data_IF_099385651772
#
_entry.id   IF_099385651772
#
_cell.length_a   1.000
_cell.length_b   1.000
_cell.length_c   1.000
_cell.angle_alpha   90.00
_cell.angle_beta   90.00
_cell.angle_gamma   90.00
#
_symmetry.space_group_name_H-M   'P 1'
#
loop_
_entity.id
_entity.type
_entity.pdbx_description
1 polymer ?
#
# COMPACT_ATOMS: atom_id res chain seq x y z
N UNK A 1 -2.27 16.51 -29.26
CA UNK A 1 -2.88 15.90 -27.70
C UNK A 1 -4.17 16.80 -27.35
N UNK A 2 -4.97 16.06 -27.55
CA UNK A 2 -6.32 16.92 -26.44
C UNK A 2 -6.37 16.23 -25.25
N UNK A 3 -6.69 16.84 -24.41
CA UNK A 3 -6.90 16.58 -22.47
C UNK A 3 -8.72 17.01 -22.64
N UNK A 4 -9.38 15.62 -22.06
CA UNK A 4 -10.21 16.10 -22.01
C UNK A 4 -10.93 15.75 -20.46
N UNK A 5 -11.97 16.44 -20.04
CA UNK A 5 -12.34 16.00 -18.21
C UNK A 5 -13.29 14.67 -18.59
N UNK A 6 -12.61 13.56 -18.07
CA UNK A 6 -13.50 12.56 -17.67
C UNK A 6 -14.45 12.09 -16.37
N UNK A 7 -13.64 12.77 -15.49
CA UNK A 7 -14.55 12.69 -14.42
C UNK A 7 -13.50 13.76 -13.29
N UNK A 8 -14.20 13.07 -11.85
CA UNK A 8 -13.89 13.66 -10.89
C UNK A 8 -13.48 12.76 -9.88
N UNK A 9 -11.99 12.48 -9.36
CA UNK A 9 -11.55 11.31 -8.01
C UNK A 9 -12.24 11.67 -7.06
N UNK A 10 -11.79 13.30 -6.88
CA UNK A 10 -11.71 13.59 -5.31
C UNK A 10 -11.87 15.25 -5.05
N UNK A 11 -12.85 15.74 -4.25
CA UNK A 11 -12.55 17.61 -3.74
C UNK A 11 -12.56 17.58 -2.64
N UNK A 12 -11.24 18.28 -2.08
CA UNK A 12 -11.37 18.51 -1.02
C UNK A 12 -11.25 20.10 -0.48
N UNK A 13 -10.91 20.25 0.46
CA UNK A 13 -11.07 22.06 0.73
C UNK A 13 -10.45 23.11 0.82
N UNK A 14 -8.56 22.45 0.19
CA UNK A 14 -7.76 22.74 -0.28
C UNK A 14 -7.19 22.66 -1.89
N UNK A 15 -8.23 22.14 -2.56
CA UNK A 15 -8.23 20.94 -3.84
C UNK A 15 -8.45 20.50 -4.12
N UNK A 16 -8.42 19.90 -5.26
CA UNK A 16 -8.94 18.54 -5.80
C UNK A 16 -8.39 17.64 -6.95
N UNK A 17 -8.78 16.65 -7.03
CA UNK A 17 -8.30 15.55 -8.08
C UNK A 17 -9.63 15.50 -8.70
N UNK A 18 -8.80 15.65 -10.26
CA UNK A 18 -9.50 15.61 -11.69
C UNK A 18 -9.03 14.25 -12.43
N UNK A 19 -10.14 13.57 -13.51
CA UNK A 19 -9.53 12.41 -14.20
C UNK A 19 -9.47 13.09 -15.65
N UNK A 20 -8.69 13.61 -16.32
CA UNK A 20 -8.56 13.41 -17.92
C UNK A 20 -8.19 12.42 -18.79
N UNK A 21 -8.89 12.37 -19.76
CA UNK A 21 -8.27 11.20 -20.24
C UNK A 21 -7.71 12.11 -21.60
N UNK A 22 -6.83 11.27 -22.45
CA UNK A 22 -5.77 12.16 -23.18
C UNK A 22 -6.20 11.45 -24.36
N UNK A 23 -6.72 12.25 -25.61
CA UNK A 23 -6.75 11.65 -26.82
C UNK A 23 -5.94 11.68 -28.01
N UNK A 24 -5.50 10.73 -28.81
CA UNK A 24 -5.13 10.74 -29.92
C UNK A 24 -5.07 11.63 -31.08
N UNK A 25 -4.54 11.84 -32.25
CA UNK A 25 -5.16 12.74 -33.19
C UNK A 25 -6.48 12.17 -33.97
N UNK A 26 -6.76 10.67 -33.69
CA UNK A 26 -8.59 10.36 -34.52
C UNK A 26 -9.59 10.22 -33.28
N UNK A 27 -8.91 10.73 -31.79
CA UNK A 27 -10.40 11.30 -30.89
C UNK A 27 -9.95 9.80 -29.80
N UNK A 28 -9.04 8.61 -30.16
CA UNK A 28 -9.64 7.74 -29.56
C UNK A 28 -8.68 7.67 -27.76
N UNK A 29 -9.26 6.96 -26.50
CA UNK A 29 -8.38 7.47 -25.64
C UNK A 29 -7.17 6.93 -25.48
N UNK A 30 -5.68 7.49 -25.16
CA UNK A 30 -4.91 6.78 -25.34
C UNK A 30 -4.84 6.05 -23.60
N UNK A 31 -4.74 7.22 -22.58
CA UNK A 31 -4.45 6.80 -21.08
C UNK A 31 -5.53 7.59 -20.42
N UNK A 32 -6.19 7.40 -19.25
CA UNK A 32 -6.12 8.56 -18.28
C UNK A 32 -4.75 9.34 -17.28
N UNK A 33 -5.20 9.96 -16.99
CA UNK A 33 -4.28 10.94 -16.05
C UNK A 33 -4.96 11.45 -15.25
N UNK A 34 -4.50 11.75 -13.58
CA UNK A 34 -5.02 11.98 -12.54
C UNK A 34 -4.50 14.37 -12.49
N UNK A 35 -5.15 14.64 -12.70
CA UNK A 35 -4.66 15.93 -12.45
C UNK A 35 -5.17 16.49 -10.87
N UNK A 36 -4.00 16.82 -10.10
CA UNK A 36 -4.24 17.18 -9.02
C UNK A 36 -4.15 18.96 -9.01
N UNK A 37 -5.02 19.98 -8.64
CA UNK A 37 -5.18 21.62 -8.54
C UNK A 37 -5.62 21.68 -7.17
N UNK A 38 -4.89 22.83 -6.87
CA UNK A 38 -5.10 23.65 -5.69
C UNK A 38 -6.04 25.19 -6.02
N UNK A 39 -6.76 25.17 -4.63
CA UNK A 39 -7.62 25.86 -4.24
C UNK A 39 -7.38 27.20 -3.97
N UNK A 40 -6.44 26.98 -3.28
CA UNK A 40 -6.12 28.16 -2.23
C UNK A 40 -4.31 27.88 -2.17
N UNK A 41 -3.68 29.23 -1.29
CA UNK A 41 -2.04 29.36 -1.15
C UNK A 41 -1.40 27.69 -0.38
N UNK A 42 -2.47 27.29 0.23
CA UNK A 42 -2.24 26.24 1.58
C UNK A 42 -1.98 24.64 0.61
N UNK A 43 -2.66 24.85 -0.40
CA UNK A 43 -3.45 23.65 -1.52
C UNK A 43 -2.40 23.84 -2.58
N UNK A 44 -1.74 24.55 -2.78
CA UNK A 44 -0.66 25.04 -3.61
C UNK A 44 0.57 24.74 -3.03
N UNK A 45 0.71 25.06 -1.61
CA UNK A 45 2.17 24.58 -1.27
C UNK A 45 2.32 23.05 -0.87
N UNK A 46 1.06 22.47 -0.26
CA UNK A 46 0.86 21.22 -0.53
C UNK A 46 1.16 20.26 -1.70
N UNK A 47 0.58 20.86 -2.77
CA UNK A 47 1.33 19.78 -4.21
C UNK A 47 2.96 20.24 -4.38
N UNK A 48 3.09 21.27 -3.95
CA UNK A 48 4.86 21.57 -4.10
C UNK A 48 5.47 20.11 -3.47
N UNK A 49 5.27 20.05 -1.97
CA UNK A 49 5.60 18.92 -1.72
C UNK A 49 5.38 18.07 -1.99
N UNK A 50 4.41 17.53 -2.35
CA UNK A 50 3.74 16.11 -3.27
C UNK A 50 4.86 16.14 -4.09
N UNK A 51 4.67 17.25 -5.29
CA UNK A 51 5.32 17.04 -6.45
C UNK A 51 7.02 17.09 -6.48
N UNK A 52 7.23 17.39 -5.36
CA UNK A 52 9.04 17.14 -5.00
C UNK A 52 9.19 15.65 -4.59
N UNK A 53 8.41 15.30 -3.61
CA UNK A 53 8.28 13.67 -2.47
C UNK A 53 8.63 13.14 -4.03
N UNK A 54 7.48 13.07 -4.99
CA UNK A 54 7.07 12.31 -6.66
C UNK A 54 8.53 12.33 -7.68
N UNK A 55 8.77 13.64 -7.72
CA UNK A 55 10.15 13.89 -8.50
C UNK A 55 11.46 12.67 -7.74
N UNK A 56 11.44 13.02 -6.65
CA UNK A 56 12.60 11.80 -6.40
C UNK A 56 12.21 10.59 -6.11
N UNK A 57 10.76 10.23 -6.30
CA UNK A 57 10.57 9.10 -6.62
C UNK A 57 10.15 8.10 -7.96
N UNK A 58 10.50 9.33 -8.67
CA UNK A 58 10.28 8.81 -9.67
C UNK A 58 10.93 7.85 -10.55
N UNK A 59 10.17 7.10 -11.51
CA UNK A 59 10.65 5.34 -11.60
C UNK A 59 10.33 3.79 -10.69
N UNK A 60 10.33 4.73 -9.71
CA UNK A 60 9.91 3.66 -8.31
C UNK A 60 8.36 3.15 -8.61
N UNK A 61 8.83 1.60 -9.12
CA UNK A 61 7.37 1.28 -9.53
C UNK A 61 6.37 1.03 -8.45
N UNK A 62 6.46 1.12 -7.44
CA UNK A 62 5.28 1.08 -5.94
C UNK A 62 4.81 2.12 -5.54
N UNK A 63 5.48 3.48 -6.26
CA UNK A 63 4.89 4.87 -6.32
C UNK A 63 3.85 5.56 -7.47
N UNK A 64 2.97 6.55 -7.27
CA UNK A 64 2.28 6.98 -8.43
C UNK A 64 3.40 7.87 -9.23
N UNK A 65 3.25 7.59 -10.27
CA UNK A 65 4.13 8.48 -11.19
C UNK A 65 4.02 9.69 -11.51
N UNK A 66 4.89 10.62 -11.42
CA UNK A 66 4.24 12.09 -12.15
C UNK A 66 5.00 11.92 -13.77
N UNK A 67 3.66 12.58 -14.00
CA UNK A 67 3.86 12.90 -15.55
C UNK A 67 4.11 14.21 -16.28
N UNK A 68 5.23 14.08 -16.87
CA UNK A 68 5.81 15.51 -17.62
C UNK A 68 4.51 15.37 -18.34
N UNK A 69 3.97 16.58 -18.74
CA UNK A 69 3.28 17.44 -19.56
C UNK A 69 3.84 18.73 -20.18
N UNK A 70 3.79 18.71 -21.61
CA UNK A 70 4.42 20.03 -22.05
C UNK A 70 3.50 21.20 -21.87
N UNK A 71 4.34 22.95 -21.28
CA UNK A 71 3.65 23.53 -20.40
C UNK A 71 2.52 24.20 -21.37
N UNK A 72 1.94 23.79 -22.09
CA UNK A 72 0.58 24.19 -23.28
C UNK A 72 -0.24 23.28 -22.65
N UNK A 73 -0.34 22.06 -22.56
CA UNK A 73 -1.29 21.18 -22.46
C UNK A 73 -2.05 21.26 -21.18
N UNK A 74 -2.60 21.81 -20.52
CA UNK A 74 -3.36 21.80 -19.55
C UNK A 74 -4.07 23.08 -19.03
N UNK A 75 -5.01 23.68 -20.54
CA UNK A 75 -6.16 24.79 -19.92
C UNK A 75 -7.26 24.14 -19.69
N UNK A 76 -7.74 23.86 -18.08
CA UNK A 76 -8.81 23.28 -17.67
C UNK A 76 -9.91 24.76 -17.71
N UNK A 77 -10.56 24.57 -19.03
CA UNK A 77 -11.72 25.47 -19.18
C UNK A 77 -12.86 25.62 -18.41
N UNK A 78 -12.94 26.57 -17.29
CA UNK A 78 -14.23 26.46 -15.90
C UNK A 78 -13.76 26.30 -14.70
N UNK A 79 -12.12 26.36 -14.77
CA UNK A 79 -11.72 26.22 -13.59
C UNK A 79 -11.37 27.35 -12.71
N UNK A 80 -11.66 28.97 -13.64
CA UNK A 80 -11.40 29.98 -12.80
C UNK A 80 -10.39 30.47 -12.71
N UNK A 81 -9.37 30.38 -13.33
CA UNK A 81 -7.83 30.57 -13.11
C UNK A 81 -7.07 29.48 -12.32
N UNK A 82 -7.75 28.51 -11.68
CA UNK A 82 -6.84 27.62 -10.76
C UNK A 82 -6.22 26.64 -12.15
N UNK A 83 -4.49 26.88 -11.65
CA UNK A 83 -3.59 26.04 -12.12
C UNK A 83 -3.77 24.78 -11.74
N UNK A 84 -4.20 23.45 -12.85
CA UNK A 84 -3.45 22.46 -12.29
C UNK A 84 -1.97 22.54 -12.46
N UNK A 85 -1.56 21.54 -11.11
CA UNK A 85 -0.07 21.66 -10.87
C UNK A 85 0.72 20.51 -11.11
N UNK A 86 0.39 19.68 -10.72
CA UNK A 86 0.84 18.01 -11.28
C UNK A 86 -0.32 17.09 -11.94
N UNK A 87 0.29 16.44 -12.82
CA UNK A 87 -0.07 15.13 -13.53
C UNK A 87 0.65 13.97 -13.07
N UNK A 88 -0.63 13.31 -13.04
CA UNK A 88 0.27 12.11 -12.38
C UNK A 88 -0.97 11.08 -13.23
N UNK A 89 -0.08 9.60 -13.16
CA UNK A 89 -1.15 8.21 -13.42
C UNK A 89 -1.93 7.74 -12.94
N UNK A 90 -2.95 7.47 -13.67
CA UNK A 90 -4.51 7.10 -13.27
C UNK A 90 -4.16 5.45 -12.86
N UNK A 91 -4.66 5.66 -11.14
CA UNK A 91 -4.93 3.81 -10.56
C UNK A 91 -6.28 3.36 -10.49
N UNK A 92 -6.50 2.27 -11.59
CA UNK A 92 -7.88 2.40 -11.89
C UNK A 92 -8.27 1.28 -10.96
N UNK A 93 -7.73 0.48 -10.04
CA UNK A 93 -8.70 -0.75 -9.40
C UNK A 93 -9.00 -0.29 -7.48
N UNK A 94 -8.96 1.26 -7.53
CA UNK A 94 -9.33 1.82 -6.32
C UNK A 94 -7.78 1.87 -5.30
N UNK A 95 -8.86 2.17 -4.36
CA UNK A 95 -7.87 1.77 -3.23
C UNK A 95 -7.94 0.61 -2.20
N UNK A 96 -6.97 0.50 -0.91
CA UNK A 96 -7.12 -0.67 0.09
C UNK A 96 -8.52 -0.32 0.99
N UNK A 97 -8.45 0.89 1.13
CA UNK A 97 -9.80 1.69 2.22
C UNK A 97 -11.17 1.13 1.03
N UNK A 98 -11.26 0.98 -0.21
CA UNK A 98 -12.12 1.12 -1.36
C UNK A 98 -12.44 -0.65 -0.81
N UNK A 99 -10.96 -1.77 -1.41
CA UNK A 99 -11.26 -2.76 -1.14
C UNK A 99 -11.53 -3.46 0.45
N UNK A 100 -11.13 -2.97 1.79
CA UNK A 100 -11.84 -3.25 2.87
C UNK A 100 -13.24 -3.03 2.92
N UNK A 101 -13.80 -1.72 2.73
CA UNK A 101 -15.23 -1.56 2.83
C UNK A 101 -15.92 -2.59 1.74
N UNK A 102 -15.66 -2.94 0.52
CA UNK A 102 -16.36 -4.10 -0.09
C UNK A 102 -16.62 -5.59 0.10
N UNK A 103 -15.20 -5.76 1.35
CA UNK A 103 -15.31 -7.47 1.46
C UNK A 103 -15.67 -7.31 2.74
N UNK A 104 -15.70 -6.57 3.71
CA UNK A 104 -16.65 -5.76 5.14
C UNK A 104 -18.20 -5.77 5.00
N UNK A 105 -18.19 -5.40 3.39
CA UNK A 105 -19.98 -5.23 3.28
C UNK A 105 -20.52 -6.77 3.16
N UNK A 106 -19.65 -7.45 2.56
CA UNK A 106 -20.09 -8.49 2.53
C UNK A 106 -19.85 -9.83 3.16
N UNK A 107 -19.22 -9.08 4.28
CA UNK A 107 -18.73 -10.32 5.80
C UNK A 107 -17.87 -11.12 5.50
N UNK A 108 -16.98 -10.93 4.67
CA UNK A 108 -15.66 -11.88 3.84
C UNK A 108 -14.48 -11.12 5.18
N UNK A 109 -13.29 -12.19 4.68
CA UNK A 109 -11.77 -11.86 5.20
C UNK A 109 -11.07 -11.31 3.92
N UNK A 110 -9.88 -10.87 4.35
CA UNK A 110 -9.11 -10.54 3.04
C UNK A 110 -7.90 -12.15 3.46
N UNK A 111 -7.97 -13.07 2.40
CA UNK A 111 -6.70 -14.26 2.38
C UNK A 111 -5.56 -13.84 2.98
N UNK A 112 -5.26 -14.26 3.76
CA UNK A 112 -3.83 -14.25 3.93
C UNK A 112 -2.86 -14.17 3.07
N UNK A 113 -2.73 -14.99 1.83
CA UNK A 113 -1.76 -14.89 0.89
C UNK A 113 -1.96 -13.20 0.10
N UNK A 114 -3.42 -12.72 0.28
CA UNK A 114 -3.34 -11.18 -0.39
C UNK A 114 -2.70 -10.49 0.41
N UNK A 115 -2.96 -10.67 1.95
CA UNK A 115 -2.45 -9.58 2.62
C UNK A 115 -0.99 -9.93 2.84
N UNK A 116 -0.11 -11.01 2.66
CA UNK A 116 1.28 -10.82 2.48
C UNK A 116 1.84 -10.19 0.91
N UNK A 117 1.04 -10.39 -0.01
CA UNK A 117 1.41 -9.86 -1.08
C UNK A 117 1.16 -8.37 -1.08
N UNK A 118 0.43 -7.60 -0.46
CA UNK A 118 0.05 -6.21 0.06
C UNK A 118 1.15 -5.45 1.00
N UNK A 119 1.40 -6.56 2.06
CA UNK A 119 2.68 -5.61 2.67
C UNK A 119 3.71 -6.24 1.79
N UNK A 120 3.97 -7.31 0.98
CA UNK A 120 5.59 -6.96 0.12
C UNK A 120 5.53 -5.83 -0.26
N UNK A 121 4.78 -5.37 -1.24
CA UNK A 121 4.37 -4.15 -2.17
C UNK A 121 4.82 -2.69 -0.79
N UNK A 122 3.97 -3.06 0.30
CA UNK A 122 4.40 -1.83 1.33
C UNK A 122 6.24 -1.81 1.64
N UNK A 123 6.74 -3.29 1.45
CA UNK A 123 7.71 -2.81 2.01
C UNK A 123 8.75 -2.64 0.71
N UNK A 124 8.25 -2.51 -0.22
CA UNK A 124 8.76 -2.18 -1.48
C UNK A 124 8.66 -0.60 -1.29
N UNK A 125 7.39 0.22 -0.92
CA UNK A 125 7.60 1.68 -1.09
C UNK A 125 8.48 1.81 0.65
N UNK A 126 8.47 1.40 1.31
CA UNK A 126 9.40 1.50 2.23
C UNK A 126 10.83 1.93 2.04
N UNK A 127 11.40 0.55 0.96
CA UNK A 127 12.62 0.52 0.17
C UNK A 127 12.74 1.86 -1.04
N UNK A 128 12.12 1.91 -1.28
CA UNK A 128 11.53 3.28 -2.29
C UNK A 128 11.93 4.67 -2.26
N UNK A 129 11.19 5.07 -0.66
CA UNK A 129 11.27 6.18 -0.15
C UNK A 129 12.58 6.50 0.68
N UNK A 130 13.75 5.41 0.90
CA UNK A 130 14.80 4.98 1.63
C UNK A 130 15.99 4.86 0.51
N UNK A 131 15.58 4.28 -0.48
CA UNK A 131 16.75 4.10 -1.98
C UNK A 131 16.22 4.31 -2.83
N UNK A 132 15.34 5.57 -3.37
CA UNK A 132 14.90 5.99 -4.10
C UNK A 132 15.46 5.57 -5.41
N UNK A 133 15.46 5.51 -7.07
CA UNK A 133 15.84 5.56 -8.30
C UNK A 133 16.99 6.65 -8.46
N UNK A 134 18.26 6.40 -8.44
CA UNK A 134 18.80 7.36 -9.45
C UNK A 134 18.69 7.49 -10.90
N UNK A 135 18.39 8.90 -9.96
CA UNK A 135 17.66 9.57 -11.33
C UNK A 135 18.33 9.18 -12.69
N UNK A 136 18.32 8.07 -13.05
CA UNK A 136 18.63 7.81 -14.96
C UNK A 136 17.69 8.22 -15.60
N UNK A 137 17.85 8.57 -16.72
CA UNK A 137 17.41 9.97 -17.36
C UNK A 137 16.50 9.28 -18.35
N UNK A 138 16.23 8.19 -18.35
CA UNK A 138 15.13 7.86 -18.74
C UNK A 138 13.55 7.24 -18.00
N UNK A 139 12.69 7.56 -18.25
CA UNK A 139 11.75 7.35 -17.66
C UNK A 139 11.03 5.91 -17.78
N UNK A 140 11.77 4.70 -17.57
CA UNK A 140 12.31 3.56 -17.26
C UNK A 140 11.71 3.63 -15.57
N UNK A 141 10.20 2.63 -15.49
CA UNK A 141 9.77 2.50 -13.68
C UNK A 141 10.46 0.89 -13.44
N UNK A 142 11.38 1.18 -12.68
CA UNK A 142 12.41 0.33 -12.02
C UNK A 142 11.40 -0.62 -10.74
N UNK A 143 11.85 -1.69 -10.46
CA UNK A 143 11.34 -2.38 -9.31
C UNK A 143 12.41 -2.24 -7.95
N UNK A 144 11.98 -1.22 -6.85
CA UNK A 144 13.01 -1.02 -5.74
C UNK A 144 13.90 -2.42 -5.17
N UNK A 145 14.86 -1.87 -5.13
CA UNK A 145 15.98 -3.08 -5.01
C UNK A 145 16.96 -2.12 -3.60
N UNK A 146 17.52 -2.88 -2.84
CA UNK A 146 18.36 -2.11 -2.06
C UNK A 146 19.65 -1.86 -2.74
N UNK A 147 20.20 -0.68 -2.06
CA UNK A 147 21.36 0.14 -2.10
C UNK A 147 21.77 0.49 -1.48
N UNK A 148 23.26 0.05 -1.26
CA UNK A 148 24.16 0.45 0.19
C UNK A 148 24.59 1.93 0.21
N UNK A 149 24.51 2.64 -0.73
CA UNK A 149 25.42 3.81 -1.16
C UNK A 149 24.33 5.11 -1.20
N UNK A 150 23.16 5.04 -1.76
CA UNK A 150 21.72 6.27 -1.76
C UNK A 150 20.77 6.09 -0.74
N UNK A 151 20.83 7.37 0.36
CA UNK A 151 20.06 6.91 1.00
C UNK A 151 19.22 8.31 1.58
N UNK A 152 17.68 8.69 1.23
CA UNK A 152 17.00 9.39 0.67
C UNK A 152 16.55 9.75 2.60
N UNK A 153 15.88 10.40 2.75
CA UNK A 153 14.81 10.30 4.40
C UNK A 153 13.62 10.95 4.12
N UNK A 154 13.01 9.92 3.27
CA UNK A 154 11.78 10.66 2.84
C UNK A 154 10.45 9.59 3.60
N UNK A 155 9.86 10.80 4.11
CA UNK A 155 8.88 9.64 5.07
C UNK A 155 7.24 10.38 4.39
N UNK A 156 6.52 9.29 4.06
CA UNK A 156 4.89 9.59 3.47
C UNK A 156 4.08 11.09 4.40
N UNK A 157 4.04 11.04 5.81
CA UNK A 157 3.58 11.37 6.83
C UNK A 157 1.96 11.24 7.13
N UNK A 158 1.51 10.42 5.93
CA UNK A 158 0.29 9.78 6.34
C UNK A 158 0.25 8.15 6.75
N UNK A 159 -0.93 7.96 7.59
CA UNK A 159 -0.85 6.36 7.45
C UNK A 159 -2.50 5.97 6.96
N UNK A 160 -2.64 5.54 5.80
CA UNK A 160 -4.23 5.33 6.00
C UNK A 160 -4.15 4.84 4.58
N UNK A 161 -5.22 3.58 4.43
CA UNK A 161 -5.23 2.42 3.45
C UNK A 161 -6.07 3.18 2.26
N UNK A 162 -6.39 4.54 2.00
CA UNK A 162 -7.25 5.58 1.14
C UNK A 162 -5.68 5.90 0.44
N UNK A 163 -4.68 6.05 0.65
CA UNK A 163 -3.03 6.47 -0.11
C UNK A 163 -2.64 4.97 -0.65
N UNK A 164 -3.15 4.37 -0.39
CA UNK A 164 -2.36 3.43 -1.41
C UNK A 164 -3.72 2.30 -1.99
N UNK A 165 -3.36 2.21 -3.44
CA UNK A 165 -4.39 2.27 -4.86
C UNK A 165 -3.44 1.14 -5.46
N UNK A 166 -4.48 0.35 -6.34
CA UNK A 166 -4.27 -0.06 -6.98
C UNK A 166 -4.13 -0.33 -8.54
N UNK A 167 -2.35 -0.37 -9.32
CA UNK A 167 -2.29 0.51 -10.66
C UNK A 167 -2.67 -1.02 -11.82
N UNK A 168 -2.13 -0.63 -12.79
CA UNK A 168 -2.13 -1.92 -13.72
C UNK A 168 -1.72 -3.11 -13.23
N UNK A 169 -1.91 -4.58 -13.91
CA UNK A 169 -1.01 -5.73 -13.69
C UNK A 169 -0.09 -5.43 -14.66
N UNK A 170 1.13 -5.67 -14.28
CA UNK A 170 2.33 -5.44 -15.03
C UNK A 170 2.38 -7.01 -16.04
N UNK A 171 2.05 -6.99 -17.13
CA UNK A 171 2.28 -7.98 -17.83
C UNK A 171 3.57 -8.21 -18.21
N UNK A 172 5.08 -7.63 -17.98
CA UNK A 172 5.81 -8.51 -18.38
C UNK A 172 5.92 -8.74 -17.02
N UNK A 173 6.25 -10.65 -16.46
CA UNK A 173 7.85 -10.80 -15.99
C UNK A 173 7.70 -10.59 -14.51
N UNK A 174 6.85 -10.53 -13.95
CA UNK A 174 7.15 -9.78 -12.07
C UNK A 174 6.14 -10.69 -11.07
N UNK A 175 7.02 -11.85 -10.83
CA UNK A 175 6.58 -12.44 -10.11
C UNK A 175 5.78 -11.89 -8.29
N UNK A 176 6.17 -10.85 -8.22
CA UNK A 176 5.54 -10.40 -7.56
C UNK A 176 4.03 -9.77 -7.78
N UNK A 177 3.39 -9.72 -8.76
CA UNK A 177 1.96 -9.31 -9.25
C UNK A 177 0.97 -9.90 -10.23
N UNK A 178 1.20 -11.48 -9.96
CA UNK A 178 0.83 -12.26 -11.08
C UNK A 178 -0.29 -12.33 -10.51
N UNK A 179 -0.54 -12.22 -9.37
CA UNK A 179 -1.97 -12.43 -8.36
C UNK A 179 -2.65 -11.29 -8.11
N UNK A 180 -1.98 -10.50 -7.69
CA UNK A 180 -2.45 -8.78 -7.01
C UNK A 180 -1.65 -7.91 -7.80
N UNK A 181 -2.74 -6.74 -8.24
CA UNK A 181 -2.52 -5.45 -8.84
C UNK A 181 -1.45 -5.09 -7.98
N UNK A 182 0.13 -4.05 -8.65
CA UNK A 182 0.76 -3.38 -8.18
C UNK A 182 0.04 -2.69 -7.44
N UNK A 183 0.15 -2.59 -5.93
CA UNK A 183 0.25 -1.28 -5.01
C UNK A 183 0.66 -0.50 -5.00
N UNK A 184 0.56 0.87 -5.21
CA UNK A 184 0.95 1.98 -5.18
C UNK A 184 0.93 2.86 -4.15
N UNK A 185 1.69 3.83 -3.70
CA UNK A 185 1.61 4.62 -2.77
C UNK A 185 1.77 6.02 -3.08
N UNK A 186 0.72 6.80 -2.46
CA UNK A 186 -0.28 8.18 -3.54
C UNK A 186 -0.21 9.34 -2.49
N UNK A 187 -0.36 10.61 -2.81
CA UNK A 187 -0.59 11.38 -1.63
C UNK A 187 0.41 11.38 -0.84
N UNK A 188 1.99 12.16 -1.36
CA UNK A 188 2.72 12.92 -0.44
C UNK A 188 2.24 14.33 -0.32
N UNK A 189 1.10 15.36 -0.31
CA UNK A 189 0.98 16.59 1.08
C UNK A 189 1.30 16.50 1.52
N UNK A 190 1.68 15.91 2.70
CA UNK A 190 2.20 15.59 3.94
C UNK A 190 4.02 15.05 4.00
N UNK A 191 4.37 14.84 3.12
CA UNK A 191 5.54 14.09 3.04
C UNK A 191 6.43 14.92 3.71
N UNK A 192 7.76 14.77 4.06
CA UNK A 192 8.59 15.26 4.62
C UNK A 192 10.23 14.42 3.93
N UNK A 193 10.72 15.41 3.43
CA UNK A 193 12.17 15.46 2.28
C UNK A 193 12.87 15.66 3.32
N UNK A 194 13.33 14.92 4.28
CA UNK A 194 14.63 15.48 4.89
C UNK A 194 16.22 15.81 3.48
N UNK A 195 16.24 16.66 3.66
CA UNK A 195 17.31 17.06 2.32
C UNK A 195 19.10 16.68 2.68
N UNK A 196 19.15 15.25 3.24
CA UNK A 196 20.03 14.78 3.92
C UNK A 196 21.65 15.35 2.60
N UNK A 197 21.22 15.74 1.83
CA UNK A 197 22.57 16.19 1.07
C UNK A 197 22.54 18.04 0.98
N UNK A 198 21.89 18.85 1.97
CA UNK A 198 22.05 19.64 2.69
C UNK A 198 22.69 19.66 4.10
N UNK A 199 22.40 18.72 4.66
CA UNK A 199 23.81 18.46 5.72
C UNK A 199 24.88 18.44 5.33
N UNK A 200 26.03 19.16 5.49
CA UNK A 200 27.10 19.00 5.16
C UNK A 200 27.60 17.60 5.74
N UNK A 201 27.99 16.97 4.71
CA UNK A 201 28.57 15.28 4.83
C UNK A 201 29.39 15.44 5.85
N UNK A 202 29.36 15.99 7.24
CA UNK A 202 30.67 16.23 8.01
C UNK A 202 30.26 14.59 9.55
N UNK A 203 29.50 14.40 9.36
CA UNK A 203 28.97 13.43 10.24
C UNK A 203 28.11 12.64 9.90
N UNK A 204 28.22 11.37 9.38
CA UNK A 204 27.66 9.49 9.28
C UNK A 204 26.47 9.39 10.28
N UNK A 205 27.16 9.79 11.33
CA UNK A 205 25.86 9.16 12.32
C UNK A 205 24.20 10.01 12.78
N UNK A 206 24.99 11.36 12.30
CA UNK A 206 23.60 12.32 12.06
C UNK A 206 22.75 11.87 10.81
N UNK A 207 23.17 11.68 9.49
CA UNK A 207 22.53 11.36 8.96
C UNK A 207 21.97 10.06 8.53
N UNK A 208 22.64 9.16 9.57
CA UNK A 208 22.41 7.30 9.78
C UNK A 208 21.24 7.54 10.64
N UNK A 209 21.16 8.26 11.91
CA UNK A 209 20.05 8.19 12.84
C UNK A 209 19.08 8.71 12.09
N UNK A 210 18.93 9.71 11.03
CA UNK A 210 17.72 10.25 10.56
C UNK A 210 17.04 9.65 9.18
N UNK A 211 17.69 8.54 9.03
CA UNK A 211 17.26 7.46 8.00
C UNK A 211 16.77 6.45 8.85
N UNK A 212 17.05 5.86 9.88
CA UNK A 212 16.55 4.98 10.79
C UNK A 212 15.18 5.52 11.22
N UNK A 213 15.30 7.03 11.75
CA UNK A 213 14.20 7.50 12.17
C UNK A 213 12.64 7.91 11.27
N UNK A 214 12.76 8.16 9.75
CA UNK A 214 12.56 8.09 8.83
C UNK A 214 11.55 6.52 8.05
N UNK A 215 12.77 5.31 7.97
CA UNK A 215 12.54 4.05 8.12
C UNK A 215 11.89 3.40 8.97
N UNK A 216 11.75 3.96 10.51
CA UNK A 216 10.64 3.64 11.58
C UNK A 216 9.51 4.02 11.17
N UNK A 217 9.54 5.17 10.95
CA UNK A 217 8.51 6.07 10.76
C UNK A 217 7.54 5.26 9.69
N UNK A 218 8.12 4.81 8.48
CA UNK A 218 7.56 4.39 7.07
C UNK A 218 6.72 2.86 7.48
N UNK A 219 8.00 2.34 8.75
CA UNK A 219 7.67 0.67 8.84
C UNK A 219 6.25 1.22 9.79
N UNK A 220 6.17 1.59 10.54
CA UNK A 220 5.28 2.01 11.43
C UNK A 220 3.97 1.90 10.98
N UNK A 221 4.20 3.14 9.65
CA UNK A 221 2.84 3.63 8.81
C UNK A 221 2.04 2.30 8.47
N UNK A 222 2.77 1.74 7.73
CA UNK A 222 2.78 0.53 7.13
C UNK A 222 2.08 -0.67 7.88
N UNK A 223 2.66 -0.89 9.07
CA UNK A 223 2.14 -2.11 10.21
C UNK A 223 1.07 -1.66 10.18
N UNK A 224 0.23 -0.44 11.10
CA UNK A 224 -0.79 -0.30 11.20
C UNK A 224 -1.89 0.04 10.21
N UNK A 225 -1.31 0.22 8.54
CA UNK A 225 -2.63 -0.18 7.48
C UNK A 225 -2.55 -1.51 7.68
N UNK A 226 -1.32 -2.20 7.71
CA UNK A 226 -1.92 -3.81 7.52
C UNK A 226 -2.35 -4.42 8.60
N UNK A 227 -2.44 -3.92 10.09
CA UNK A 227 -3.77 -4.11 11.24
C UNK A 227 -4.78 -3.41 10.88
N UNK A 228 -5.04 -2.60 10.42
CA UNK A 228 -6.12 -1.80 9.94
C UNK A 228 -6.86 -2.59 8.81
N UNK A 229 -5.75 -3.31 7.66
CA UNK A 229 -6.57 -4.19 6.56
C UNK A 229 -7.59 -4.98 6.99
N UNK A 230 -6.51 -6.17 8.15
CA UNK A 230 -6.72 -7.44 8.21
C UNK A 230 -7.96 -7.76 9.15
N UNK A 231 -8.13 -6.49 9.94
CA UNK A 231 -9.26 -6.40 10.94
C UNK A 231 -10.89 -6.07 10.48
N UNK A 232 -11.14 -6.51 9.13
CA UNK A 232 -12.34 -6.33 8.20
C UNK A 232 -13.59 -5.90 8.96
N UNK A 233 -13.72 -7.01 10.28
CA UNK A 233 -15.49 -6.90 11.11
C UNK A 233 -15.41 -6.31 12.42
N UNK A 234 -14.47 -5.29 12.31
CA UNK A 234 -14.68 -4.41 13.78
C UNK A 234 -15.18 -3.18 13.57
N UNK A 235 -16.29 -2.66 14.00
CA UNK A 235 -16.52 -1.33 14.53
C UNK A 235 -15.42 -0.62 14.45
N UNK A 236 -15.51 0.40 13.56
CA UNK A 236 -14.30 1.34 13.78
C UNK A 236 -14.54 2.23 15.10
N UNK A 237 -15.27 2.19 15.72
CA UNK A 237 -15.70 2.85 16.90
C UNK A 237 -14.99 2.50 18.45
N UNK A 238 -14.13 0.73 17.38
CA UNK A 238 -13.24 0.17 18.91
C UNK A 238 -11.70 0.76 18.23
N UNK A 239 -11.66 1.40 17.24
CA UNK A 239 -10.17 1.64 17.12
C UNK A 239 -9.62 3.06 17.55
N UNK A 240 -10.60 3.48 18.56
CA UNK A 240 -9.98 4.92 19.26
C UNK A 240 -9.43 4.54 20.50
N UNK A 241 -9.21 3.64 21.15
CA UNK A 241 -8.15 3.08 21.97
C UNK A 241 -6.81 2.85 21.30
N UNK A 242 -6.34 3.85 21.13
CA UNK A 242 -4.56 4.28 21.08
C UNK A 242 -3.98 4.07 21.83
N UNK A 243 -2.83 3.37 22.29
CA UNK A 243 -1.86 3.49 23.43
C UNK A 243 -1.66 2.10 24.18
N UNK A 244 -2.55 1.33 24.44
CA UNK A 244 -2.54 0.22 24.90
C UNK A 244 -0.87 -0.60 24.29
N UNK A 245 -0.14 -0.70 25.50
CA UNK A 245 1.10 -2.17 25.28
C UNK A 245 0.11 -3.29 25.49
N UNK A 246 0.67 -4.10 24.50
CA UNK A 246 -0.12 -5.53 24.54
C UNK A 246 1.50 -6.71 24.35
N UNK A 247 1.31 -7.53 24.42
CA UNK A 247 2.24 -8.45 24.79
C UNK A 247 2.01 -9.63 24.02
N UNK A 248 3.15 -10.10 22.89
CA UNK A 248 2.88 -11.04 21.84
C UNK A 248 4.27 -12.13 22.23
N UNK A 249 3.62 -12.87 22.28
CA UNK A 249 4.64 -14.23 22.06
C UNK A 249 4.92 -14.76 20.26
N UNK A 250 6.15 -14.69 20.55
CA UNK A 250 7.02 -14.85 18.74
C UNK A 250 7.74 -16.25 18.65
N UNK A 251 6.99 -16.66 17.58
CA UNK A 251 7.55 -18.32 17.86
C UNK A 251 9.44 -18.19 16.79
N UNK A 252 9.61 -16.91 16.23
CA UNK A 252 10.74 -16.68 15.56
C UNK A 252 11.70 -16.33 17.15
N UNK A 253 12.67 -16.53 17.11
CA UNK A 253 13.62 -16.09 18.12
C UNK A 253 14.79 -14.96 17.74
N UNK A 254 14.64 -14.45 16.46
CA UNK A 254 15.57 -13.62 15.73
C UNK A 254 15.86 -12.05 16.40
N UNK A 255 14.81 -11.77 17.63
CA UNK A 255 14.79 -10.34 17.92
C UNK A 255 13.81 -10.68 19.49
N UNK A 256 14.72 -11.21 20.66
CA UNK A 256 13.64 -11.15 21.48
C UNK A 256 14.47 -11.63 23.03
N UNK A 257 15.28 -10.88 23.98
CA UNK A 257 15.86 -11.17 25.41
C UNK A 257 14.81 -10.91 26.28
N UNK A 258 13.55 -10.64 25.84
CA UNK A 258 12.79 -10.69 26.80
C UNK A 258 11.97 -11.95 26.80
N UNK A 259 11.22 -12.45 28.18
CA UNK A 259 10.76 -13.98 28.39
C UNK A 259 9.92 -13.28 29.09
N UNK A 260 8.55 -14.35 28.87
CA UNK A 260 7.66 -14.24 29.86
C UNK A 260 7.68 -14.99 31.21
N UNK A 261 6.85 -15.42 31.96
CA UNK A 261 7.18 -16.23 33.09
C UNK A 261 7.63 -17.88 32.59
N UNK A 262 7.12 -17.94 32.07
CA UNK A 262 7.18 -19.44 31.52
C UNK A 262 8.47 -19.84 30.56
N UNK A 263 9.03 -18.70 30.32
CA UNK A 263 10.45 -18.67 29.76
C UNK A 263 10.47 -18.57 27.77
N UNK A 264 9.35 -18.14 27.13
CA UNK A 264 8.90 -17.93 25.68
C UNK A 264 8.99 -16.94 25.93
N UNK A 265 9.94 -16.12 24.21
CA UNK A 265 10.27 -15.23 23.86
C UNK A 265 9.19 -14.04 23.46
N UNK A 266 8.88 -13.11 23.99
CA UNK A 266 7.95 -12.07 23.97
C UNK A 266 8.10 -10.57 23.45
N UNK A 267 7.58 -9.94 22.68
CA UNK A 267 7.89 -8.63 22.65
C UNK A 267 6.47 -7.48 22.73
N UNK A 268 7.50 -6.67 23.77
CA UNK A 268 6.20 -6.05 23.93
C UNK A 268 5.69 -4.93 22.28
N UNK A 269 4.13 -4.56 22.50
CA UNK A 269 4.14 -4.39 20.90
C UNK A 269 2.55 -3.35 21.21
N UNK A 270 2.33 -2.14 20.81
CA UNK A 270 1.38 -1.15 19.43
C UNK A 270 0.65 -2.17 19.19
N UNK A 271 0.78 -3.16 18.86
CA UNK A 271 -0.46 -3.92 17.78
C UNK A 271 -1.27 -4.18 18.98
N UNK A 272 -2.67 -3.94 18.62
CA UNK A 272 -3.81 -4.19 19.35
C UNK A 272 -4.47 -5.65 19.16
N UNK A 273 -4.82 -5.74 20.54
CA UNK A 273 -5.10 -7.46 20.80
C UNK A 273 -6.28 -8.41 20.05
N UNK A 274 -7.22 -7.07 19.58
CA UNK A 274 -8.04 -7.71 18.26
C UNK A 274 -6.77 -8.41 17.17
N UNK A 275 -6.34 -7.81 16.66
CA UNK A 275 -5.25 -8.37 15.61
C UNK A 275 -4.20 -9.62 15.92
N UNK A 276 -4.04 -9.30 17.16
CA UNK A 276 -2.62 -10.28 17.84
C UNK A 276 -3.76 -11.59 18.00
N UNK A 277 -4.69 -11.85 18.52
CA UNK A 277 -6.05 -12.96 19.04
C UNK A 277 -6.23 -13.53 17.37
N UNK A 278 -7.03 -12.48 16.55
CA UNK A 278 -7.25 -13.10 14.99
C UNK A 278 -6.90 -14.30 14.72
N UNK A 279 -7.45 -15.51 14.91
CA UNK A 279 -7.06 -16.97 14.06
C UNK A 279 -7.03 -16.84 13.23
N UNK A 280 -7.80 -15.63 12.30
CA UNK A 280 -7.85 -15.88 10.42
C UNK A 280 -6.95 -14.81 10.04
N UNK A 281 -6.22 -14.73 10.43
CA UNK A 281 -4.93 -13.63 10.57
C UNK A 281 -3.52 -14.78 10.35
N UNK A 282 -2.86 -15.25 9.17
CA UNK A 282 -1.53 -15.81 9.20
C UNK A 282 -0.44 -15.41 10.77
N UNK A 283 -0.10 -17.03 11.27
CA UNK A 283 0.28 -16.24 12.68
C UNK A 283 1.83 -15.03 12.51
N UNK A 284 2.73 -15.65 11.11
CA UNK A 284 4.00 -15.01 10.56
C UNK A 284 3.80 -13.76 10.73
N UNK A 285 2.51 -13.60 9.98
CA UNK A 285 2.16 -11.64 9.30
C UNK A 285 1.80 -11.40 10.64
N UNK A 286 0.74 -12.28 11.94
CA UNK A 286 0.99 -10.93 12.97
C UNK A 286 2.15 -10.88 13.57
N UNK A 287 2.74 -11.60 13.70
CA UNK A 287 4.00 -11.65 14.72
C UNK A 287 5.16 -10.88 13.77
N UNK A 288 4.90 -10.55 12.68
CA UNK A 288 5.81 -9.65 11.75
C UNK A 288 5.11 -7.90 11.77
N UNK A 289 3.81 -7.83 12.08
CA UNK A 289 3.15 -6.67 12.22
C UNK A 289 3.35 -6.33 13.61
N UNK A 290 3.60 -7.13 14.46
CA UNK A 290 3.56 -7.13 15.93
C UNK A 290 5.00 -6.38 16.00
N UNK A 291 6.05 -6.89 15.43
CA UNK A 291 7.81 -6.20 15.35
C UNK A 291 7.52 -5.08 14.75
N UNK A 292 7.22 -4.99 13.56
CA UNK A 292 7.24 -3.29 13.08
C UNK A 292 6.44 -2.85 14.21
N UNK A 293 5.84 -2.74 15.29
CA UNK A 293 4.91 -1.96 15.92
C UNK A 293 5.57 -2.18 17.28
N UNK A 294 6.58 -3.02 17.49
CA UNK A 294 7.05 -3.24 18.75
C UNK A 294 8.00 -1.92 19.73
N UNK A 295 7.58 -1.68 20.96
CA UNK A 295 8.01 -0.71 22.00
C UNK A 295 9.38 -0.29 21.66
N UNK A 296 10.44 -1.10 21.75
CA UNK A 296 11.67 -1.21 21.33
C UNK A 296 12.31 -1.26 20.13
N UNK A 297 13.02 -0.40 19.46
CA UNK A 297 13.36 -0.33 18.66
C UNK A 297 14.27 -2.01 18.00
N UNK A 298 14.93 -2.18 19.04
CA UNK A 298 15.77 -3.70 18.83
C UNK A 298 15.21 -4.73 18.55
N UNK A 299 13.57 -4.70 18.62
CA UNK A 299 12.52 -5.54 18.10
C UNK A 299 12.28 -5.03 16.80
N UNK A 300 12.26 -3.98 16.57
CA UNK A 300 11.63 -3.74 15.12
C UNK A 300 12.33 -4.18 14.05
N UNK A 301 12.19 -5.03 12.83
CA UNK A 301 12.64 -5.48 11.61
C UNK A 301 13.86 -4.57 11.25
N UNK A 302 14.48 -4.65 10.45
CA UNK A 302 15.43 -4.06 8.92
C UNK A 302 14.56 -4.21 8.05
N UNK A 303 14.56 -3.31 7.21
CA UNK A 303 14.07 -3.00 5.97
C UNK A 303 14.04 -4.24 4.91
N UNK A 304 15.23 -4.85 5.21
CA UNK A 304 16.12 -5.82 4.45
C UNK A 304 15.22 -7.03 5.27
N UNK A 305 14.99 -7.05 6.27
CA UNK A 305 14.66 -8.51 6.95
C UNK A 305 13.01 -8.21 6.37
N UNK A 306 12.02 -7.14 6.57
CA UNK A 306 10.69 -6.57 6.77
C UNK A 306 10.54 -6.93 5.00
N UNK A 307 11.53 -7.00 3.74
CA UNK A 307 11.11 -6.96 2.75
C UNK A 307 11.55 -8.67 2.76
N UNK A 308 12.61 -9.37 2.77
CA UNK A 308 12.78 -10.85 2.95
C UNK A 308 11.42 -11.97 4.12
N UNK A 309 11.34 -11.26 5.18
CA UNK A 309 9.94 -12.06 5.43
C UNK A 309 8.70 -12.16 4.68
N UNK A 310 8.56 -10.60 4.08
CA UNK A 310 7.58 -10.46 3.06
C UNK A 310 7.04 -10.91 2.10
N UNK A 311 8.61 -11.13 1.14
CA UNK A 311 9.07 -12.33 -0.19
C UNK A 311 8.47 -13.90 0.31
N UNK A 312 8.95 -14.14 1.70
CA UNK A 312 8.89 -15.89 1.98
C UNK A 312 7.12 -15.70 2.44
N UNK A 313 6.91 -14.76 3.22
CA UNK A 313 5.31 -14.71 3.22
C UNK A 313 4.36 -14.95 1.75
N UNK A 314 4.81 -13.90 0.58
CA UNK A 314 4.43 -14.24 -0.92
C UNK A 314 4.23 -15.56 -1.24
N UNK A 315 5.34 -15.88 -1.26
CA UNK A 315 5.85 -17.57 -2.23
C UNK A 315 5.64 -18.16 -1.22
N UNK A 316 5.64 -18.51 -0.28
CA UNK A 316 5.98 -20.29 0.75
C UNK A 316 4.57 -20.44 1.93
N UNK A 317 3.87 -19.17 2.22
CA UNK A 317 3.20 -19.30 2.78
C UNK A 317 2.10 -20.12 2.16
N UNK A 318 1.27 -21.15 2.66
CA UNK A 318 0.31 -21.71 2.24
C UNK A 318 -0.88 -21.37 2.70
N UNK A 319 -2.10 -21.06 2.44
CA UNK A 319 -2.94 -21.20 3.32
C UNK A 319 -3.62 -21.85 4.12
N UNK A 320 -3.19 -22.96 4.52
CA UNK A 320 -3.43 -24.78 4.68
C UNK A 320 -2.14 -24.18 5.93
N UNK A 321 -1.56 -23.28 6.59
CA UNK A 321 -0.77 -23.05 7.61
C UNK A 321 -1.53 -22.85 8.98
N UNK A 322 -2.54 -22.21 8.59
CA UNK A 322 -3.20 -21.94 9.58
C UNK A 322 -4.33 -23.15 10.56
N UNK A 323 -4.06 -23.44 11.82
CA UNK A 323 -4.73 -24.81 12.32
C UNK A 323 -6.14 -25.01 12.44
N UNK A 324 -7.01 -23.60 12.23
CA UNK A 324 -8.58 -23.88 12.54
C UNK A 324 -9.19 -23.20 11.20
N UNK A 325 -10.02 -24.39 10.67
CA UNK A 325 -10.99 -23.69 9.20
C UNK A 325 -12.07 -23.70 9.93
N UNK A 326 -13.16 -22.70 9.54
CA UNK A 326 -14.22 -22.47 9.69
C UNK A 326 -14.58 -22.64 8.07
N UNK A 327 -16.56 -22.92 7.66
CA UNK A 327 -16.45 -22.99 6.42
C UNK A 327 -16.39 -21.91 5.50
N UNK A 328 -16.18 -20.43 6.45
CA UNK A 328 -16.13 -19.43 6.15
C UNK A 328 -14.51 -18.97 5.66
N UNK A 329 -13.86 -19.75 5.48
CA UNK A 329 -12.29 -19.35 4.53
C UNK A 329 -11.92 -20.47 3.58
N UNK A 330 -13.19 -20.25 2.39
CA UNK A 330 -12.64 -21.05 1.41
C UNK A 330 -11.73 -20.29 0.14
N UNK A 331 -11.52 -19.27 0.78
CA UNK A 331 -10.47 -18.17 0.24
C UNK A 331 -8.95 -18.71 0.19
N UNK A 332 -8.80 -19.11 1.40
CA UNK A 332 -7.14 -19.71 1.58
C UNK A 332 -7.45 -20.88 0.75
N UNK A 333 -7.54 -22.05 0.89
CA UNK A 333 -7.46 -23.17 0.64
C UNK A 333 -6.95 -23.55 -0.58
N UNK A 334 -7.35 -22.63 -1.71
CA UNK A 334 -7.26 -23.04 -2.94
C UNK A 334 -6.48 -21.58 -3.61
N UNK A 335 -5.25 -22.06 -4.10
CA UNK A 335 -4.89 -20.57 -5.37
C UNK A 335 -6.04 -20.08 -5.99
N UNK A 336 -6.65 -21.11 -6.47
CA UNK A 336 -7.77 -20.44 -7.54
C UNK A 336 -8.99 -19.44 -7.09
N UNK A 337 -9.21 -19.72 -5.42
CA UNK A 337 -10.11 -18.66 -4.82
C UNK A 337 -9.27 -17.63 -4.44
N UNK A 338 -7.92 -17.71 -4.51
CA UNK A 338 -7.22 -16.22 -4.23
C UNK A 338 -7.64 -15.22 -5.23
N UNK A 339 -7.22 -15.97 -6.70
CA UNK A 339 -8.11 -15.71 -7.95
C UNK A 339 -9.13 -14.73 -8.11
N UNK A 340 -10.24 -15.96 -7.63
CA UNK A 340 -11.39 -15.30 -7.47
C UNK A 340 -12.17 -13.82 -6.59
N UNK A 341 -10.96 -14.04 -5.76
CA UNK A 341 -11.15 -13.09 -4.57
C UNK A 341 -10.46 -11.51 -5.21
N UNK A 342 -9.51 -11.29 -5.96
CA UNK A 342 -9.07 -10.26 -6.82
C UNK A 342 -9.65 -10.07 -8.25
N UNK A 343 -10.39 -10.97 -8.76
CA UNK A 343 -11.27 -11.23 -9.60
C UNK A 343 -12.37 -10.02 -9.42
N UNK A 344 -13.34 -10.32 -8.09
CA UNK A 344 -14.33 -9.96 -7.11
C UNK A 344 -14.37 -8.60 -7.01
N UNK A 345 -13.35 -8.45 -6.32
CA UNK A 345 -12.94 -7.23 -5.35
C UNK A 345 -12.37 -6.44 -5.66
N UNK A 346 -11.35 -6.31 -6.75
CA UNK A 346 -10.28 -5.47 -7.50
C UNK A 346 -11.33 -5.49 -9.12
N UNK A 347 -10.66 -6.46 -10.03
CA UNK A 347 -11.15 -6.02 -11.12
C UNK A 347 -12.12 -5.88 -11.84
N UNK A 348 -13.31 -6.83 -10.98
CA UNK A 348 -15.32 -6.66 -11.58
C UNK A 348 -15.64 -5.50 -11.18
N UNK A 349 -15.33 -5.13 -9.86
CA UNK A 349 -15.57 -4.05 -8.77
C UNK A 349 -16.04 -2.73 -9.20
N UNK A 350 -15.72 -2.32 -10.22
CA UNK A 350 -15.62 -0.78 -10.91
C UNK A 350 -16.95 -1.54 -12.74
N UNK A 351 -16.71 -2.82 -12.55
CA UNK A 351 -17.45 -2.88 -13.88
C UNK A 351 -19.52 -3.15 -13.56
N UNK A 352 -19.35 -3.78 -12.41
CA UNK A 352 -21.40 -3.86 -11.97
C UNK A 352 -21.45 -2.49 -10.89
N UNK A 353 -22.32 -1.47 -11.47
CA UNK A 353 -23.46 -0.87 -10.89
C UNK A 353 -25.06 -1.62 -10.97
N UNK A 354 -24.60 -3.12 -11.69
CA UNK A 354 -25.98 -4.05 -11.69
C UNK A 354 -25.39 -5.26 -12.02
N UNK A 355 -25.38 -6.28 -10.61
CA UNK A 355 -24.78 -7.66 -10.74
C UNK A 355 -24.57 -8.23 -9.33
N UNK A 356 -24.68 -8.54 -8.45
CA UNK A 356 -24.27 -9.08 -6.96
C UNK A 356 -24.41 -10.21 -7.42
N UNK A 357 -23.52 -11.27 -7.26
CA UNK A 357 -23.23 -12.42 -6.92
C UNK A 357 -23.65 -13.02 -5.82
N UNK A 358 -24.61 -13.53 -5.47
CA UNK A 358 -24.81 -13.85 -3.92
C UNK A 358 -24.05 -14.59 -3.19
N UNK A 359 -23.69 -14.57 -1.71
CA UNK A 359 -23.02 -15.77 -1.08
C UNK A 359 -23.66 -17.08 -1.29
N UNK A 360 -24.53 -17.27 -1.79
CA UNK A 360 -25.45 -18.50 -2.03
C UNK A 360 -24.50 -18.88 -3.54
N UNK A 361 -24.38 -17.98 -4.58
CA UNK A 361 -23.91 -18.36 -5.70
C UNK A 361 -22.30 -18.80 -5.55
N UNK A 362 -21.72 -18.42 -4.86
CA UNK A 362 -20.23 -18.80 -4.81
C UNK A 362 -20.21 -20.05 -3.88
N UNK A 363 -20.99 -20.52 -2.78
CA UNK A 363 -21.38 -21.89 -2.61
C UNK A 363 -21.81 -23.06 -3.65
N UNK A 364 -22.61 -22.61 -4.69
CA UNK A 364 -23.19 -23.20 -5.87
C UNK A 364 -21.69 -23.32 -7.24
N UNK A 365 -21.01 -22.07 -6.96
CA UNK A 365 -19.85 -22.38 -8.07
C UNK A 365 -18.51 -23.45 -7.51
N UNK A 366 -18.75 -23.28 -6.04
CA UNK A 366 -17.96 -24.47 -5.21
C UNK A 366 -18.39 -25.79 -5.60
N UNK A 367 -19.53 -25.74 -5.15
CA UNK A 367 -20.36 -27.28 -5.80
C UNK A 367 -20.46 -27.75 -6.93
N UNK A 368 -20.39 -26.73 -8.07
CA UNK A 368 -20.44 -27.69 -9.31
C UNK A 368 -18.88 -27.72 -10.06
N UNK A 369 -17.87 -27.27 -9.53
CA UNK A 369 -16.95 -27.67 -10.03
C UNK A 369 -16.17 -28.85 -9.16
N UNK A 370 -16.27 -29.05 -8.11
CA UNK A 370 -16.07 -30.13 -7.10
C UNK A 370 -16.57 -31.47 -7.69
N UNK A 371 -17.69 -31.37 -8.66
CA UNK A 371 -18.40 -32.74 -8.88
C UNK A 371 -18.02 -33.13 -10.18
N UNK A 372 -17.11 -32.35 -10.74
CA UNK A 372 -16.76 -32.98 -12.23
C UNK A 372 -15.37 -33.33 -11.86
N UNK A 373 -14.26 -33.48 -11.11
CA UNK A 373 -13.33 -34.29 -10.76
C UNK A 373 -13.61 -35.96 -9.93
#
# INVERSE_FOLDING_TARGET
MRLELAGVEGIGFHGGSLIFAERDNNGNVVRNLNIKYAADTLGLARIDTEAVCLVNLRGASHFQQIISLPETTVNVAGTGNKYPIIALEYLQFGSLALLRERVSTEGFYIPSKVLWLVFRCMARQILGMMTPPSFSAEDEVIQEEPVPWIFYAITHGQAHGRYHKFGGISAEDDDEHDLLPILKLTDFSRGIRQEIAEIRIEDEEVVAEAQKEACDANLRAAAQVMEWLACTQEDEAVFETLGTVNEMEITDTQGGEVYDEDGHPVIETTARRVFLEDENIDLALRELVARCLATKDENVPTHEELLALCDDGARNRDPLSTSIFPEERIFDIDPRMNRLFVQRYLFDADTHSEGIISRSDLANMWRLEYRSV
#
